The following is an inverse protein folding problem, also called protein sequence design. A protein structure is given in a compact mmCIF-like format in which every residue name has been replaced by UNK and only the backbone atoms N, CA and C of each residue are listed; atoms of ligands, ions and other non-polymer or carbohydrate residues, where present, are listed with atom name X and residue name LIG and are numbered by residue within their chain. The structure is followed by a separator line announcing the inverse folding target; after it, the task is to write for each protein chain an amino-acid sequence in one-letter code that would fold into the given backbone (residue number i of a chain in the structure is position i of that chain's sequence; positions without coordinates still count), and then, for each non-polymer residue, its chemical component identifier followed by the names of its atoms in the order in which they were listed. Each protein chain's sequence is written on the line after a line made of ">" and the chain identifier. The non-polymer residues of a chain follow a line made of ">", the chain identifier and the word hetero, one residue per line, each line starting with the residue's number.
data_IF_369884896570
#
_entry.id   IF_369884896570
#
_cell.length_a   1.000
_cell.length_b   1.000
_cell.length_c   1.000
_cell.angle_alpha   90.00
_cell.angle_beta   90.00
_cell.angle_gamma   90.00
#
_symmetry.space_group_name_H-M   'P 1'
#
loop_
_entity.id
_entity.type
_entity.pdbx_description
1 polymer ?
#
# COMPACT_ATOMS: atom_id res chain seq x y z
N UNK A 1 -1.83 0.11 19.53
CA UNK A 1 -2.14 -0.70 18.57
C UNK A 1 -1.68 0.19 17.52
N UNK A 2 -1.54 1.47 17.02
CA UNK A 2 -0.48 2.17 16.01
C UNK A 2 1.26 2.42 16.13
N UNK A 3 1.44 2.48 17.22
CA UNK A 3 3.02 2.88 17.68
C UNK A 3 3.50 1.24 17.40
N UNK A 4 2.77 -0.30 17.40
CA UNK A 4 3.21 -1.07 16.96
C UNK A 4 3.62 -1.28 15.49
N UNK A 5 2.35 -1.29 15.03
CA UNK A 5 2.16 -1.27 13.53
C UNK A 5 2.90 -0.71 13.36
N UNK A 6 3.72 0.74 12.90
CA UNK A 6 4.49 1.56 12.40
C UNK A 6 5.78 0.54 12.93
N UNK A 7 6.34 0.46 14.03
CA UNK A 7 7.52 -0.76 14.34
C UNK A 7 7.44 -2.18 13.48
N UNK A 8 6.25 -2.86 13.52
CA UNK A 8 6.65 -3.81 12.76
C UNK A 8 6.53 -3.43 11.77
N UNK A 9 5.85 -2.48 10.72
CA UNK A 9 5.96 -2.13 9.41
C UNK A 9 7.58 -1.75 8.76
N UNK A 10 7.85 -0.64 9.90
CA UNK A 10 9.25 -0.27 9.94
C UNK A 10 10.61 -1.65 9.82
N UNK A 11 10.03 -2.30 10.23
CA UNK A 11 11.47 -3.72 10.71
C UNK A 11 10.57 -4.44 9.53
N UNK A 12 9.71 -4.53 9.14
CA UNK A 12 9.48 -5.63 7.58
C UNK A 12 9.55 -4.96 6.45
N UNK A 13 9.50 -3.77 6.22
CA UNK A 13 9.87 -2.93 5.22
C UNK A 13 11.77 -2.75 5.01
N UNK A 14 12.16 -2.69 6.46
CA UNK A 14 13.91 -2.85 6.20
C UNK A 14 14.69 -3.69 6.09
N UNK A 15 14.14 -5.36 6.74
CA UNK A 15 14.16 -6.43 6.51
C UNK A 15 13.93 -6.88 5.01
N UNK A 16 12.48 -6.74 4.33
CA UNK A 16 12.17 -7.09 2.86
C UNK A 16 13.35 -6.07 2.12
N UNK A 17 13.82 -4.91 2.45
CA UNK A 17 14.45 -3.98 2.01
C UNK A 17 15.88 -4.70 1.74
N UNK A 18 16.48 -5.25 2.74
CA UNK A 18 17.91 -5.47 2.82
C UNK A 18 18.04 -6.52 1.89
N UNK A 19 17.33 -7.42 2.06
CA UNK A 19 16.91 -9.10 1.40
C UNK A 19 16.60 -8.87 -0.50
N UNK A 20 15.87 -7.91 -0.54
CA UNK A 20 16.12 -7.61 -2.01
C UNK A 20 16.91 -6.80 -2.93
N UNK A 21 17.83 -6.08 -2.01
CA UNK A 21 18.83 -5.76 -2.44
C UNK A 21 19.99 -6.24 -2.63
N UNK A 22 20.19 -7.38 -1.38
CA UNK A 22 21.36 -8.39 -1.48
C UNK A 22 21.18 -9.21 -2.82
N UNK A 23 19.76 -9.40 -2.75
CA UNK A 23 19.46 -10.44 -3.86
C UNK A 23 20.03 -10.12 -5.65
N UNK A 24 19.61 -8.42 -5.84
CA UNK A 24 19.68 -7.94 -6.54
C UNK A 24 20.94 -7.46 -7.00
N UNK A 25 22.08 -7.38 -5.94
CA UNK A 25 23.37 -7.59 -5.40
C UNK A 25 24.24 -8.93 -6.23
N UNK A 26 23.52 -9.92 -5.81
CA UNK A 26 24.39 -10.97 -6.49
C UNK A 26 23.49 -11.27 -7.88
N UNK A 27 22.56 -11.01 -8.38
CA UNK A 27 22.24 -11.36 -10.28
C UNK A 27 22.84 -10.24 -11.00
N UNK A 28 23.14 -8.78 -10.71
CA UNK A 28 24.17 -8.08 -10.84
C UNK A 28 25.72 -8.56 -11.30
N UNK A 29 25.87 -9.50 -11.66
CA UNK A 29 27.12 -10.11 -12.16
C UNK A 29 27.67 -9.23 -13.47
N UNK A 30 27.95 -8.08 -12.94
CA UNK A 30 28.99 -7.09 -13.72
C UNK A 30 29.74 -7.28 -14.52
N UNK A 31 30.54 -8.34 -14.25
CA UNK A 31 31.86 -9.14 -15.25
C UNK A 31 31.14 -9.21 -16.25
N UNK A 32 30.21 -10.31 -16.45
CA UNK A 32 29.17 -11.05 -17.07
C UNK A 32 28.41 -9.39 -18.10
N UNK A 33 28.08 -8.97 -17.58
CA UNK A 33 27.01 -7.73 -18.45
C UNK A 33 28.73 -6.81 -19.01
N UNK A 34 29.61 -6.43 -18.63
CA UNK A 34 30.61 -5.95 -19.02
C UNK A 34 31.57 -6.51 -20.36
N UNK A 35 31.26 -7.60 -20.12
CA UNK A 35 32.00 -8.34 -21.61
C UNK A 35 30.75 -8.80 -22.45
N UNK A 36 29.62 -9.42 -22.25
CA UNK A 36 28.70 -9.42 -23.38
C UNK A 36 28.04 -8.32 -23.44
N UNK A 37 28.72 -7.08 -24.50
CA UNK A 37 28.37 -6.28 -24.88
C UNK A 37 26.84 -5.92 -25.75
N UNK A 38 26.65 -6.75 -26.09
CA UNK A 38 25.43 -7.52 -27.49
C UNK A 38 23.87 -7.79 -26.56
N UNK A 39 24.45 -8.46 -25.20
CA UNK A 39 23.84 -8.97 -24.18
C UNK A 39 22.97 -10.20 -25.03
N UNK A 40 23.67 -10.49 -26.14
CA UNK A 40 22.90 -11.70 -26.88
C UNK A 40 23.41 -13.63 -25.69
N UNK A 41 23.77 -13.11 -24.53
CA UNK A 41 24.09 -14.35 -23.68
C UNK A 41 25.51 -15.28 -23.91
N UNK A 42 26.13 -15.06 -24.67
CA UNK A 42 27.44 -15.53 -25.52
C UNK A 42 28.14 -14.71 -25.44
N UNK A 43 29.68 -15.15 -25.08
CA UNK A 43 30.60 -14.04 -25.33
C UNK A 43 31.57 -14.78 -26.47
N UNK A 44 31.01 -13.56 -27.65
CA UNK A 44 31.64 -14.01 -28.95
C UNK A 44 33.45 -13.76 -28.62
N UNK A 45 34.02 -14.01 -30.09
CA UNK A 45 35.38 -13.72 -30.37
C UNK A 45 36.03 -11.79 -30.62
N UNK A 46 34.99 -11.76 -30.40
CA UNK A 46 34.95 -10.26 -30.70
C UNK A 46 35.16 -9.35 -29.54
N UNK A 47 34.47 -10.05 -28.48
CA UNK A 47 34.17 -9.25 -27.04
C UNK A 47 34.90 -10.09 -26.40
N UNK A 48 35.76 -11.15 -26.38
CA UNK A 48 37.23 -11.61 -26.14
C UNK A 48 37.74 -10.75 -26.59
N UNK A 49 37.98 -10.29 -26.99
CA UNK A 49 39.13 -9.51 -27.81
C UNK A 49 39.23 -7.77 -27.11
N UNK A 50 37.76 -7.96 -27.03
CA UNK A 50 37.18 -6.22 -26.13
C UNK A 50 37.18 -6.44 -24.96
N UNK A 51 37.65 -7.59 -24.38
CA UNK A 51 37.42 -7.51 -22.88
C UNK A 51 37.92 -6.96 -21.75
N UNK A 52 39.19 -5.96 -21.94
CA UNK A 52 39.67 -5.23 -21.38
C UNK A 52 40.22 -4.22 -21.69
N UNK A 53 38.96 -3.50 -22.68
CA UNK A 53 38.26 -2.01 -22.47
C UNK A 53 37.04 -2.00 -22.15
N UNK A 54 35.83 -3.58 -21.90
CA UNK A 54 34.77 -3.13 -21.19
C UNK A 54 35.42 -3.63 -19.84
N UNK A 55 35.91 -3.93 -19.30
CA UNK A 55 36.70 -4.59 -17.86
C UNK A 55 36.77 -3.00 -17.29
N UNK A 56 37.72 -2.32 -17.92
CA UNK A 56 38.23 -0.86 -17.78
C UNK A 56 37.31 0.12 -17.32
N UNK A 57 36.02 -0.13 -18.04
CA UNK A 57 35.00 0.58 -17.74
C UNK A 57 34.43 0.57 -15.99
N UNK A 58 34.81 -0.62 -15.97
CA UNK A 58 34.28 -1.33 -13.93
C UNK A 58 35.77 -0.35 -13.13
N UNK A 59 36.52 -0.21 -13.62
CA UNK A 59 37.59 0.06 -12.77
C UNK A 59 37.37 1.78 -12.49
N UNK A 60 36.63 1.80 -11.25
CA UNK A 60 36.00 3.58 -11.28
C UNK A 60 37.20 4.15 -10.99
N UNK A 61 37.95 3.75 -9.57
CA UNK A 61 38.87 4.59 -8.86
C UNK A 61 40.60 4.28 -9.52
N UNK A 62 40.30 4.38 -10.73
CA UNK A 62 41.68 3.61 -12.10
C UNK A 62 43.07 3.07 -11.79
N UNK A 63 42.35 2.85 -10.13
CA UNK A 63 44.24 1.97 -9.94
C UNK A 63 44.48 0.51 -10.53
N UNK A 64 43.82 0.17 -11.41
CA UNK A 64 44.13 -0.73 -12.29
C UNK A 64 44.16 -2.25 -11.89
N UNK A 65 42.98 -2.17 -11.00
CA UNK A 65 42.97 -3.59 -10.46
C UNK A 65 40.96 -3.27 -10.29
N UNK A 66 40.31 -4.27 -10.35
CA UNK A 66 38.79 -4.78 -9.94
C UNK A 66 38.68 -5.24 -8.55
N UNK A 67 37.98 -4.42 -7.73
CA UNK A 67 37.95 -4.60 -7.02
C UNK A 67 36.32 -5.52 -6.21
N UNK A 68 35.90 -6.21 -5.71
CA UNK A 68 34.66 -6.83 -5.89
C UNK A 68 33.69 -5.75 -5.37
N UNK A 69 33.39 -4.45 -4.83
CA UNK A 69 32.47 -3.44 -4.99
C UNK A 69 32.87 -2.36 -6.24
N UNK A 70 33.41 -2.82 -7.08
CA UNK A 70 33.64 -2.55 -8.39
C UNK A 70 33.12 -3.44 -9.29
N UNK A 71 33.20 -4.70 -9.09
CA UNK A 71 32.50 -5.73 -9.98
C UNK A 71 31.26 -6.02 -9.49
N UNK A 72 30.39 -5.92 -8.49
CA UNK A 72 29.28 -5.78 -8.07
C UNK A 72 29.09 -4.65 -6.83
N UNK A 73 29.05 -3.36 -7.89
CA UNK A 73 28.65 -2.08 -7.18
C UNK A 73 27.14 -2.30 -6.69
N UNK A 74 26.99 -1.19 -5.20
CA UNK A 74 25.69 -1.73 -4.50
C UNK A 74 24.44 -0.67 -5.40
N UNK A 75 23.17 -1.17 -5.55
CA UNK A 75 22.20 -1.02 -6.27
C UNK A 75 21.99 0.61 -5.57
N UNK A 76 21.37 1.98 -6.82
CA UNK A 76 21.47 3.07 -6.22
C UNK A 76 19.89 3.02 -6.18
N UNK A 77 19.15 2.24 -6.41
CA UNK A 77 18.09 2.67 -6.23
C UNK A 77 17.68 2.75 -4.74
N UNK A 78 16.34 3.16 -4.70
CA UNK A 78 15.83 3.95 -2.59
C UNK A 78 14.48 3.54 -2.78
N UNK A 79 13.66 2.82 -3.46
CA UNK A 79 12.51 2.14 -3.23
C UNK A 79 12.62 0.60 -3.50
N UNK A 80 11.73 0.08 -2.84
CA UNK A 80 11.31 -1.67 -3.62
C UNK A 80 10.82 -1.82 -4.67
N UNK A 81 10.19 -0.51 -5.11
CA UNK A 81 9.83 -0.41 -6.64
C UNK A 81 11.20 -0.44 -7.45
N UNK A 82 11.72 0.61 -6.98
CA UNK A 82 12.78 0.57 -8.65
C UNK A 82 13.82 -0.41 -8.32
N UNK A 83 13.74 -1.06 -6.63
CA UNK A 83 15.20 -2.29 -6.61
C UNK A 83 14.21 -3.61 -7.42
N UNK A 84 12.95 -3.75 -7.21
CA UNK A 84 12.08 -4.89 -8.11
C UNK A 84 11.81 -4.75 -9.92
N UNK A 85 12.08 -3.50 -10.19
CA UNK A 85 11.65 -3.16 -11.91
C UNK A 85 12.40 -3.78 -12.40
N UNK A 86 11.88 -4.54 -13.30
CA UNK A 86 13.39 -5.09 -14.57
C UNK A 86 13.92 -6.66 -13.90
N UNK A 87 13.42 -6.59 -12.99
CA UNK A 87 14.04 -7.92 -12.22
C UNK A 87 13.78 -8.99 -13.14
N UNK A 88 13.74 -9.79 -14.01
CA UNK A 88 13.42 -10.66 -14.39
C UNK A 88 13.99 -11.58 -13.98
N UNK A 89 13.01 -12.79 -13.34
CA UNK A 89 12.90 -14.49 -13.00
C UNK A 89 13.42 -13.98 -11.19
N UNK A 90 13.02 -12.86 -10.64
CA UNK A 90 12.85 -12.50 -9.11
C UNK A 90 12.13 -13.39 -8.39
N UNK A 91 11.00 -13.58 -9.00
CA UNK A 91 9.75 -14.16 -8.60
C UNK A 91 9.57 -15.70 -8.79
N UNK A 92 9.82 -16.88 -8.69
CA UNK A 92 9.66 -18.13 -8.92
C UNK A 92 8.77 -18.28 -8.07
N UNK A 93 8.54 -20.20 -8.21
CA UNK A 93 7.62 -20.78 -7.53
C UNK A 93 7.88 -20.93 -6.21
N UNK A 94 9.46 -20.70 -5.59
CA UNK A 94 9.83 -20.73 -4.33
C UNK A 94 10.93 -19.23 -3.96
N UNK A 95 10.53 -18.31 -4.16
CA UNK A 95 11.48 -17.47 -4.35
C UNK A 95 10.97 -16.05 -3.58
N UNK A 96 11.20 -15.76 -2.77
CA UNK A 96 10.35 -14.61 -1.85
C UNK A 96 11.76 -13.82 -0.69
N UNK A 97 11.68 -13.16 -0.35
CA UNK A 97 12.65 -12.33 0.58
C UNK A 97 12.28 -12.03 1.70
N UNK A 98 11.49 -12.23 2.18
CA UNK A 98 10.59 -12.49 4.04
C UNK A 98 9.84 -13.45 4.09
N UNK A 99 9.07 -13.78 4.99
CA UNK A 99 7.94 -14.47 5.34
C UNK A 99 7.08 -13.66 4.93
N UNK A 100 6.03 -14.63 4.15
CA UNK A 100 4.86 -13.73 2.98
C UNK A 100 3.63 -13.57 4.12
N UNK A 101 3.43 -14.26 5.04
CA UNK A 101 2.38 -14.42 5.96
C UNK A 101 2.63 -13.37 6.70
N UNK A 102 3.96 -12.78 7.25
CA UNK A 102 4.24 -11.63 7.94
C UNK A 102 3.89 -10.46 7.36
N UNK A 103 4.79 -11.03 5.63
CA UNK A 103 4.39 -9.54 5.04
C UNK A 103 2.60 -8.89 4.40
N UNK A 104 1.62 -9.58 4.77
CA UNK A 104 0.48 -9.62 3.99
C UNK A 104 -0.60 -9.46 5.66
N UNK A 105 0.20 -9.91 6.94
CA UNK A 105 0.11 -9.11 7.97
C UNK A 105 0.13 -8.22 8.60
N UNK A 106 1.50 -7.70 8.02
CA UNK A 106 1.56 -6.13 8.35
C UNK A 106 1.28 -5.41 7.12
N UNK A 107 1.18 -5.71 5.81
CA UNK A 107 -0.01 -5.00 4.94
C UNK A 107 -0.82 -4.22 5.58
N UNK A 108 -1.93 -5.46 6.49
CA UNK A 108 -3.60 -5.59 6.47
C UNK A 108 -3.09 -4.43 7.76
N UNK A 109 -2.34 -4.67 8.86
CA UNK A 109 -2.43 -3.76 9.78
C UNK A 109 -1.86 -2.34 9.80
N UNK A 110 -1.16 -1.91 8.66
CA UNK A 110 -0.72 -0.89 7.84
C UNK A 110 -1.95 0.08 7.77
N UNK A 111 -3.01 -0.30 7.70
CA UNK A 111 -4.00 0.28 7.47
C UNK A 111 -5.07 1.44 8.57
N UNK A 112 -4.29 1.25 9.92
CA UNK A 112 -4.86 2.73 11.01
C UNK A 112 -3.37 3.26 10.62
N UNK A 113 -2.11 3.38 9.99
CA UNK A 113 -1.36 4.28 10.04
C UNK A 113 -1.74 6.00 9.24
N UNK A 114 -1.33 6.74 9.14
CA UNK A 114 -1.75 8.49 8.96
C UNK A 114 -0.52 8.88 8.39
N UNK A 115 0.48 8.42 9.08
CA UNK A 115 1.48 9.56 8.43
C UNK A 115 2.23 8.90 7.34
N UNK A 116 2.87 10.34 6.04
CA UNK A 116 3.30 9.49 5.12
C UNK A 116 4.22 8.60 4.76
N UNK A 117 4.82 8.49 5.67
CA UNK A 117 6.12 7.98 5.96
C UNK A 117 5.69 6.42 5.72
N UNK A 118 5.24 6.06 6.90
CA UNK A 118 5.31 5.09 6.77
C UNK A 118 4.07 4.44 5.83
N UNK A 119 2.94 5.60 5.41
CA UNK A 119 1.76 5.11 3.77
C UNK A 119 3.02 4.27 3.00
N UNK A 120 4.33 5.23 2.46
CA UNK A 120 5.18 5.11 1.50
C UNK A 120 5.62 3.34 1.88
N UNK A 121 6.06 3.31 3.08
CA UNK A 121 6.46 1.90 3.34
C UNK A 121 5.25 0.97 2.98
N UNK A 122 4.46 0.94 3.16
CA UNK A 122 3.43 0.18 3.42
C UNK A 122 2.75 0.19 1.70
N UNK A 123 2.94 0.85 1.09
CA UNK A 123 2.55 1.12 -0.42
C UNK A 123 3.57 0.05 -0.98
N UNK A 124 5.45 0.35 -0.78
CA UNK A 124 5.81 -0.45 -0.87
C UNK A 124 5.18 -2.33 -0.41
N UNK A 125 4.89 -2.55 0.25
CA UNK A 125 5.04 -3.52 0.73
C UNK A 125 3.54 -4.18 -0.54
N UNK A 126 3.03 -3.44 -0.74
CA UNK A 126 2.26 -4.17 -1.89
C UNK A 126 2.46 -4.23 -3.35
N UNK A 127 3.56 -3.22 -3.57
CA UNK A 127 4.59 -3.74 -4.75
C UNK A 127 5.32 -4.57 -4.79
N UNK A 128 5.82 -4.97 -3.76
CA UNK A 128 6.54 -6.59 -3.79
C UNK A 128 5.43 -7.42 -3.63
N UNK A 129 4.27 -7.28 -2.79
CA UNK A 129 3.65 -8.52 -2.77
C UNK A 129 2.64 -9.12 -3.60
N UNK A 130 2.68 -7.95 -4.94
CA UNK A 130 2.30 -8.11 -6.15
C UNK A 130 2.56 -8.97 -7.02
N UNK A 131 4.06 -8.86 -6.98
CA UNK A 131 5.06 -10.04 -7.57
C UNK A 131 5.70 -10.77 -7.57
N UNK A 132 4.75 -11.44 -6.18
CA UNK A 132 5.20 -12.65 -5.77
C UNK A 132 4.12 -14.24 -6.37
N UNK A 133 4.57 -15.00 -6.22
CA UNK A 133 3.94 -16.70 -6.90
C UNK A 133 2.41 -16.30 -6.47
N UNK A 134 1.43 -16.98 -7.05
CA UNK A 134 0.31 -16.86 -6.69
C UNK A 134 -0.21 -17.45 -5.28
N UNK A 135 0.75 -18.31 -5.19
CA UNK A 135 0.70 -19.38 -4.13
C UNK A 135 0.80 -18.70 -2.30
N UNK A 136 1.61 -17.56 -2.75
CA UNK A 136 1.81 -16.70 -1.49
C UNK A 136 1.13 -15.64 -1.54
N UNK A 137 0.41 -15.18 -2.47
CA UNK A 137 -0.28 -14.24 -2.36
C UNK A 137 -1.95 -14.11 -1.88
N UNK A 138 -2.21 -14.59 -0.44
CA UNK A 138 -3.19 -14.97 0.06
C UNK A 138 -4.14 -14.42 0.00
N UNK A 139 -5.42 -14.70 0.19
CA UNK A 139 -6.38 -14.07 0.53
C UNK A 139 -6.74 -13.43 1.36
N UNK A 140 -7.66 -12.29 1.39
CA UNK A 140 -7.77 -11.39 2.58
C UNK A 140 -9.16 -11.65 2.65
N UNK A 141 -9.64 -10.95 4.09
CA UNK A 141 -11.47 -10.67 3.92
C UNK A 141 -11.80 -9.28 2.95
N UNK A 142 -12.89 -9.42 2.96
CA UNK A 142 -13.48 -8.46 2.29
C UNK A 142 -13.44 -7.28 3.21
N UNK A 143 -13.61 -5.80 2.34
CA UNK A 143 -13.46 -5.63 1.23
C UNK A 143 -11.96 -5.50 0.64
N UNK A 144 -10.62 -6.53 1.24
CA UNK A 144 -9.88 -6.33 1.07
C UNK A 144 -9.08 -7.91 0.10
N UNK A 145 -9.88 -8.57 0.14
CA UNK A 145 -10.05 -9.92 -0.76
C UNK A 145 -8.56 -9.91 -1.42
N UNK A 146 -7.99 -9.21 -2.09
CA UNK A 146 -7.38 -9.07 -3.06
C UNK A 146 -6.15 -8.42 -1.85
N UNK A 147 -5.45 -9.03 -0.95
CA UNK A 147 -4.29 -8.11 0.13
C UNK A 147 -3.49 -6.99 -0.45
N UNK A 148 -3.02 -7.23 -1.94
CA UNK A 148 -1.81 -6.74 -2.29
C UNK A 148 -2.61 -5.25 -3.15
N UNK A 149 -3.39 -5.41 -4.10
CA UNK A 149 -3.75 -5.10 -4.79
C UNK A 149 -4.89 -3.96 -4.36
N UNK A 150 -6.05 -4.38 -3.15
CA UNK A 150 -6.69 -3.54 -2.47
C UNK A 150 -6.14 -2.32 -1.78
N UNK A 151 -4.84 -3.08 -0.82
CA UNK A 151 -4.24 -2.10 0.11
C UNK A 151 -3.36 -1.15 -0.91
N UNK A 152 -3.23 -1.60 -2.20
CA UNK A 152 -2.01 -0.55 -3.14
C UNK A 152 -3.68 0.82 -3.14
N UNK A 153 -4.50 0.43 -3.49
CA UNK A 153 -5.34 1.45 -3.72
C UNK A 153 -5.68 2.23 -2.53
N UNK A 154 -6.01 1.70 -1.51
CA UNK A 154 -5.67 2.06 -0.03
C UNK A 154 -4.97 3.47 0.00
N UNK A 155 -3.71 2.67 0.30
CA UNK A 155 -2.61 3.71 0.81
C UNK A 155 -2.30 4.76 -0.26
N UNK A 156 -2.28 4.53 -1.97
CA UNK A 156 -2.57 5.34 -2.81
C UNK A 156 -3.69 6.68 -2.57
N UNK A 157 -4.92 6.57 -2.41
CA UNK A 157 -5.49 7.63 -1.79
C UNK A 157 -5.09 8.16 -0.85
N UNK A 158 -4.61 7.61 0.40
CA UNK A 158 -4.59 8.35 1.73
C UNK A 158 -3.17 9.05 1.91
N UNK A 159 -2.26 8.94 0.13
CA UNK A 159 -1.47 9.82 0.08
C UNK A 159 -1.61 11.30 -0.91
N UNK A 160 -3.18 10.47 -1.42
CA UNK A 160 -3.52 11.69 -2.42
C UNK A 160 -3.23 11.45 -3.82
N UNK A 161 -2.40 9.76 -4.07
CA UNK A 161 -2.27 9.55 -5.34
C UNK A 161 -3.15 8.59 -6.35
N UNK A 162 -3.67 8.47 -7.02
CA UNK A 162 -4.39 7.44 -7.17
C UNK A 162 -5.90 7.96 -7.09
N UNK A 163 -6.29 8.97 -6.60
CA UNK A 163 -7.40 9.39 -5.62
C UNK A 163 -9.03 9.07 -6.37
N UNK A 164 -9.00 9.18 -7.49
CA UNK A 164 -10.51 9.30 -8.50
C UNK A 164 -10.77 8.00 -8.39
N UNK A 165 -9.55 6.77 -9.09
CA UNK A 165 -9.66 5.65 -9.05
C UNK A 165 -9.59 5.08 -8.10
N UNK A 166 -8.88 4.65 -7.23
CA UNK A 166 -9.17 4.20 -5.50
C UNK A 166 -10.17 4.57 -4.93
N UNK A 167 -11.52 6.01 -5.24
CA UNK A 167 -12.08 5.83 -4.34
C UNK A 167 -13.52 5.37 -5.27
N UNK A 168 -13.56 5.24 -6.06
CA UNK A 168 -14.29 4.67 -6.94
C UNK A 168 -14.27 2.85 -6.97
N UNK A 169 -12.41 2.47 -6.99
CA UNK A 169 -12.63 1.11 -6.35
C UNK A 169 -13.14 0.95 -5.06
N UNK A 170 -13.44 1.44 -3.99
CA UNK A 170 -13.84 1.66 -2.49
C UNK A 170 -15.50 1.67 -2.88
N UNK A 171 -15.70 2.27 -3.46
CA UNK A 171 -17.34 2.73 -3.75
C UNK A 171 -18.06 1.40 -4.20
N UNK A 172 -17.25 0.86 -5.58
CA UNK A 172 -17.98 -0.78 -5.35
C UNK A 172 -17.53 -1.58 -4.57
N UNK A 173 -16.74 -1.48 -3.94
CA UNK A 173 -16.82 -2.63 -2.61
C UNK A 173 -17.99 -2.45 -1.74
N UNK A 174 -18.23 -0.80 -2.07
CA UNK A 174 -19.23 -0.44 -0.75
C UNK A 174 -20.47 -1.00 -1.37
N UNK A 175 -20.94 -0.93 -2.79
CA UNK A 175 -21.64 -1.67 -3.38
C UNK A 175 -22.20 -2.72 -3.26
N UNK A 176 -20.81 -3.72 -3.36
CA UNK A 176 -21.34 -5.14 -3.54
C UNK A 176 -20.97 -6.25 -2.45
N UNK A 177 -19.92 -5.62 -1.72
CA UNK A 177 -19.89 -6.54 -0.52
C UNK A 177 -21.14 -6.94 -0.31
N UNK A 178 -21.33 -8.20 0.22
CA UNK A 178 -22.93 -8.98 0.60
C UNK A 178 -23.10 -8.73 2.42
N UNK A 179 -23.69 -7.47 2.50
CA UNK A 179 -24.19 -7.41 4.09
C UNK A 179 -24.83 -8.57 5.11
N UNK A 180 -25.18 -9.09 4.28
CA UNK A 180 -25.49 -10.23 4.95
C UNK A 180 -24.09 -11.37 5.62
N UNK A 181 -23.43 -11.31 4.55
CA UNK A 181 -22.20 -12.31 5.04
C UNK A 181 -20.91 -11.49 5.88
N UNK A 182 -20.84 -10.25 5.19
CA UNK A 182 -19.64 -9.19 6.10
C UNK A 182 -20.17 -8.60 6.99
N UNK A 183 -21.38 -8.07 7.19
CA UNK A 183 -22.13 -7.05 7.75
C UNK A 183 -21.44 -5.38 7.10
N UNK A 184 -21.37 -4.25 7.75
CA UNK A 184 -21.08 -3.31 7.14
C UNK A 184 -19.63 -2.60 6.57
N UNK A 185 -18.74 -3.84 6.89
CA UNK A 185 -17.07 -3.50 6.99
C UNK A 185 -16.94 -2.40 4.90
N UNK A 186 -17.70 -3.49 4.06
CA UNK A 186 -17.70 -2.36 2.88
C UNK A 186 -17.47 -0.94 2.72
N UNK A 187 -18.78 -0.90 3.11
CA UNK A 187 -19.35 0.67 3.70
C UNK A 187 -18.89 1.22 4.49
N UNK A 188 -18.72 0.86 5.99
CA UNK A 188 -17.51 1.89 6.89
C UNK A 188 -16.11 1.69 6.40
N UNK A 189 -15.75 0.66 5.52
CA UNK A 189 -14.18 1.12 5.18
C UNK A 189 -14.33 2.71 3.84
N UNK A 190 -15.66 2.12 2.99
CA UNK A 190 -15.37 3.66 2.21
C UNK A 190 -15.63 5.20 2.77
N UNK A 191 -16.38 4.86 3.77
CA UNK A 191 -16.45 5.99 4.45
C UNK A 191 -15.32 6.77 5.53
N UNK A 192 -15.19 5.70 5.94
CA UNK A 192 -13.43 5.96 6.62
C UNK A 192 -12.71 6.35 5.66
N UNK A 193 -12.74 5.81 4.61
CA UNK A 193 -11.42 6.19 3.58
C UNK A 193 -11.60 7.70 3.31
N UNK A 194 -13.08 8.25 2.68
CA UNK A 194 -13.77 9.54 2.60
C UNK A 194 -13.19 10.01 3.46
N UNK A 195 -13.27 10.47 4.88
CA UNK A 195 -13.25 11.03 5.50
C UNK A 195 -11.75 11.28 6.20
N UNK A 196 -11.15 10.50 5.83
CA UNK A 196 -9.39 10.04 6.09
C UNK A 196 -8.87 11.38 4.67
N UNK A 197 -9.31 11.41 3.51
CA UNK A 197 -8.87 12.13 2.51
C UNK A 197 -9.49 13.40 2.32
N UNK A 198 -10.24 14.06 3.57
CA UNK A 198 -10.84 15.01 3.77
C UNK A 198 -12.39 15.13 2.94
N UNK A 199 -13.33 14.42 2.79
CA UNK A 199 -14.03 14.41 1.47
C UNK A 199 -15.76 14.05 2.84
N UNK A 200 -15.49 14.53 3.59
CA UNK A 200 -16.25 14.65 5.09
C UNK A 200 -17.82 14.61 4.20
N UNK A 201 -18.32 15.73 3.48
CA UNK A 201 -19.25 16.05 3.04
C UNK A 201 -20.22 14.88 2.37
N UNK A 202 -19.18 14.02 1.61
CA UNK A 202 -19.32 13.22 0.80
C UNK A 202 -19.11 11.92 1.65
N UNK A 203 -19.00 11.33 2.73
CA UNK A 203 -18.67 10.39 3.41
C UNK A 203 -20.16 10.67 4.49
N UNK A 204 -20.83 12.00 5.09
CA UNK A 204 -22.16 11.88 5.76
C UNK A 204 -22.84 11.63 4.67
N UNK A 205 -22.75 11.95 3.13
CA UNK A 205 -23.69 11.34 2.74
C UNK A 205 -23.87 9.65 2.36
N UNK A 206 -23.09 9.42 1.97
CA UNK A 206 -22.65 7.59 2.60
C UNK A 206 -23.68 7.02 3.32
N UNK A 207 -23.21 7.59 4.24
CA UNK A 207 -23.41 7.18 6.08
C UNK A 207 -25.31 7.03 5.80
N UNK A 208 -25.95 8.24 5.69
CA UNK A 208 -27.56 8.43 5.39
C UNK A 208 -27.64 7.47 4.03
N UNK A 209 -27.46 7.19 3.07
CA UNK A 209 -28.00 6.19 2.32
C UNK A 209 -27.49 5.43 2.75
N UNK A 210 -26.32 4.81 3.47
CA UNK A 210 -26.33 2.94 3.31
C UNK A 210 -26.33 2.52 4.86
N UNK A 211 -26.37 3.19 5.52
CA UNK A 211 -26.20 2.54 7.06
C UNK A 211 -28.05 3.20 7.88
N UNK A 212 -28.46 1.66 8.14
CA UNK A 212 -29.66 2.19 8.43
C UNK A 212 -29.73 2.47 10.16
N UNK A 213 -30.32 3.44 10.36
CA UNK A 213 -30.79 3.78 11.84
C UNK A 213 -30.23 2.93 12.72
N UNK A 214 -30.87 2.07 12.52
CA UNK A 214 -30.87 0.77 14.16
C UNK A 214 -30.20 -0.48 13.23
N UNK A 215 -29.41 -0.42 11.92
CA UNK A 215 -28.43 -1.26 11.82
C UNK A 215 -26.66 -0.90 12.81
N UNK A 216 -26.47 -2.48 13.03
CA UNK A 216 -25.22 -2.53 14.31
C UNK A 216 -24.23 -2.71 12.79
N UNK A 217 -24.04 -1.20 13.49
CA UNK A 217 -22.70 -1.12 12.65
C UNK A 217 -21.18 -1.61 13.42
N UNK A 218 -19.60 -1.64 12.47
CA UNK A 218 -18.15 -2.49 13.17
C UNK A 218 -17.74 -1.61 13.82
N UNK A 219 -17.83 -0.55 13.36
CA UNK A 219 -17.14 0.59 14.24
C UNK A 219 -15.70 0.82 13.51
N UNK A 220 -15.99 0.53 12.54
CA UNK A 220 -14.39 0.79 11.60
C UNK A 220 -14.58 2.62 11.24
N UNK A 221 -15.85 3.05 10.54
CA UNK A 221 -16.03 4.68 10.32
C UNK A 221 -16.29 5.13 11.54
N UNK A 222 -16.00 6.89 11.30
CA UNK A 222 -16.70 8.02 12.24
C UNK A 222 -18.11 7.53 12.27
N UNK A 223 -18.69 7.73 13.26
CA UNK A 223 -20.05 8.08 13.14
C UNK A 223 -20.81 9.16 12.62
N UNK A 224 -22.51 9.60 12.44
CA UNK A 224 -22.25 10.28 11.56
C UNK A 224 -22.25 11.99 12.45
N UNK A 225 -22.38 11.57 13.58
CA UNK A 225 -22.13 12.22 14.29
C UNK A 225 -20.83 13.08 14.79
N UNK A 226 -19.86 12.33 14.56
CA UNK A 226 -18.28 12.64 14.45
C UNK A 226 -18.24 13.27 13.25
N UNK A 227 -18.74 12.90 11.84
CA UNK A 227 -18.25 13.50 10.67
C UNK A 227 -19.24 14.77 10.36
N UNK A 228 -20.31 15.20 11.38
CA UNK A 228 -20.97 16.57 11.25
C UNK A 228 -20.17 17.81 12.36
N UNK A 229 -19.82 16.94 13.24
CA UNK A 229 -18.49 17.57 13.88
C UNK A 229 -17.49 18.23 13.19
N UNK A 230 -17.13 16.92 12.52
CA UNK A 230 -15.68 17.41 11.56
C UNK A 230 -15.91 18.45 10.53
N UNK A 231 -17.29 18.66 9.63
CA UNK A 231 -17.85 19.78 9.20
C UNK A 231 -17.96 21.06 9.72
N UNK A 232 -18.65 20.86 10.65
CA UNK A 232 -19.05 21.65 11.54
C UNK A 232 -21.08 22.03 10.77
N UNK A 233 -21.45 21.49 10.19
CA UNK A 233 -22.37 21.15 9.45
C UNK A 233 -23.18 20.13 10.49
N UNK A 234 -23.91 20.20 11.25
CA UNK A 234 -25.10 19.60 11.86
C UNK A 234 -26.66 19.32 11.56
N UNK A 235 -26.77 20.10 9.97
CA UNK A 235 -27.92 19.89 9.40
C UNK A 235 -28.59 18.65 9.09
N UNK A 236 -27.01 17.47 8.73
CA UNK A 236 -27.86 16.24 8.02
C UNK A 236 -28.14 15.21 9.23
N UNK A 237 -27.22 15.71 10.61
CA UNK A 237 -27.59 14.75 11.70
C UNK A 237 -29.04 14.89 12.08
N UNK A 238 -29.77 16.11 11.94
CA UNK A 238 -30.41 16.74 12.50
C UNK A 238 -31.86 16.21 11.80
N UNK A 239 -32.00 16.46 10.08
CA UNK A 239 -32.59 15.76 9.36
C UNK A 239 -32.64 14.05 9.44
N UNK A 240 -31.51 13.33 10.02
CA UNK A 240 -31.92 11.70 10.10
C UNK A 240 -32.30 11.62 11.72
N UNK A 241 -32.54 12.44 12.22
CA UNK A 241 -32.81 12.41 13.87
C UNK A 241 -34.48 12.28 13.63
N UNK A 242 -34.61 13.44 12.82
CA UNK A 242 -35.99 13.83 12.73
C UNK A 242 -36.67 12.73 12.00
N UNK A 243 -36.24 12.00 10.60
CA UNK A 243 -36.58 11.20 10.31
C UNK A 243 -36.86 9.59 10.77
N UNK A 244 -36.17 8.83 12.26
CA UNK A 244 -36.21 8.20 13.03
C UNK A 244 -37.26 8.40 14.21
N UNK A 245 -37.43 8.95 14.63
CA UNK A 245 -38.05 9.98 15.97
C UNK A 245 -37.22 9.65 17.25
N UNK A 246 -35.59 10.18 16.55
CA UNK A 246 -34.61 10.20 17.56
C UNK A 246 -34.21 11.46 18.48
N UNK A 247 -35.47 11.59 19.44
CA UNK A 247 -35.19 12.88 20.19
C UNK A 247 -34.08 13.41 20.74
N UNK A 248 -33.02 12.19 21.46
CA UNK A 248 -31.96 11.96 21.89
C UNK A 248 -30.81 12.83 21.06
N UNK A 249 -31.26 12.06 20.00
CA UNK A 249 -29.84 12.73 18.60
C UNK A 249 -30.49 13.85 18.34
N UNK A 250 -31.22 14.10 17.97
CA UNK A 250 -31.81 15.29 17.63
C UNK A 250 -31.32 16.58 18.36
N UNK A 251 -32.09 16.64 19.78
CA UNK A 251 -30.95 17.14 20.91
C UNK A 251 -30.00 17.80 21.01
N UNK A 252 -29.12 16.70 20.90
CA UNK A 252 -27.85 16.44 20.69
C UNK A 252 -26.93 17.55 19.57
N UNK A 253 -27.93 17.62 18.51
CA UNK A 253 -27.11 18.43 17.20
C UNK A 253 -27.91 19.68 17.66
N UNK A 254 -29.12 20.10 18.47
CA UNK A 254 -29.18 21.61 18.42
C UNK A 254 -28.50 22.18 19.17
N UNK A 255 -28.11 21.35 20.44
CA UNK A 255 -27.15 22.20 21.12
C UNK A 255 -26.13 22.60 20.52
N UNK A 256 -25.28 21.40 19.70
CA UNK A 256 -23.72 21.81 19.33
C UNK A 256 -23.85 22.37 17.98
N UNK A 257 -24.94 22.67 17.35
CA UNK A 257 -25.02 24.02 16.30
C UNK A 257 -25.83 25.25 17.24
N UNK A 258 -25.62 25.71 18.08
CA UNK A 258 -25.57 26.47 19.04
C UNK A 258 -24.50 27.06 19.67
N UNK A 259 -23.73 26.24 19.48
CA UNK A 259 -22.23 26.48 20.44
C UNK A 259 -21.38 26.96 19.77
N UNK A 260 -21.72 27.24 18.62
CA UNK A 260 -20.95 28.58 17.30
C UNK A 260 -21.43 29.36 17.09
#
# INVERSE_FOLDING_TARGET
>A
QRAVAQLLLRHVHQELFTNVKADVKTRQDSVLQALDTNQDGEISADEIANAVNSLKSLDQDGDSKLTMDELKPEPTATTLAELIAGQEGMFGEHSYHIDTTHLASTTRLSRILEDEECLRLALDLTQYGKELHEQFQYEGDEPFKDIYRHHAFYFQALLGENLDEALDHFKERSDNVDTNQWGTVGIETYIDLLARVGKIEEAIAVTIEKIQPDQRTMGLAPSLLELCERSGNYSPLMDACRGSDDVLGFATGLMQAKTE
#
